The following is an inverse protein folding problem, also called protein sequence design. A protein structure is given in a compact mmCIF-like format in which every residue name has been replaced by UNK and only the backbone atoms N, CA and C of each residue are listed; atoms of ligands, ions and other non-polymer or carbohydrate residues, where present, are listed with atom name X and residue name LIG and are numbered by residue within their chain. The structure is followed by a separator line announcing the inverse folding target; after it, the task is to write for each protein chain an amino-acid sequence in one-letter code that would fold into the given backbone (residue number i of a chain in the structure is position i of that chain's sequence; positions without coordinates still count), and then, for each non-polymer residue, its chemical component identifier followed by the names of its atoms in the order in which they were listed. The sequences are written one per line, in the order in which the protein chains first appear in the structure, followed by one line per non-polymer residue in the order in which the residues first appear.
data_IF_670577871078
#
_entry.id   IF_670577871078
#
_cell.length_a   1.000
_cell.length_b   1.000
_cell.length_c   1.000
_cell.angle_alpha   90.00
_cell.angle_beta   90.00
_cell.angle_gamma   90.00
#
_symmetry.space_group_name_H-M   'P 1'
#
loop_
_entity.id
_entity.type
_entity.pdbx_description
1 polymer ?
#
# COMPACT_ATOMS: atom_id res chain seq x y z
N UNK A 1 -21.97 -63.83 45.75
CA UNK A 1 -21.41 -62.26 45.51
C UNK A 1 -19.94 -61.87 45.64
N UNK A 2 -18.99 -62.42 44.34
CA UNK A 2 -17.82 -62.83 44.28
C UNK A 2 -16.95 -60.77 43.90
N UNK A 3 -16.21 -60.31 44.82
CA UNK A 3 -15.57 -59.59 44.79
C UNK A 3 -13.91 -59.68 44.41
N UNK A 4 -13.26 -59.44 43.57
CA UNK A 4 -11.89 -60.41 43.06
C UNK A 4 -11.41 -58.80 42.54
N UNK A 5 -9.59 -59.02 42.55
CA UNK A 5 -8.99 -57.84 42.46
C UNK A 5 -8.51 -57.79 41.22
N UNK A 6 -7.56 -56.43 41.47
CA UNK A 6 -7.00 -55.88 40.82
C UNK A 6 -5.44 -55.76 40.68
N UNK A 7 -4.11 -56.20 39.98
CA UNK A 7 -2.74 -55.71 40.40
C UNK A 7 -2.15 -55.09 39.04
N UNK A 8 -0.66 -55.18 39.26
CA UNK A 8 0.30 -53.44 38.64
C UNK A 8 0.30 -54.46 37.51
N UNK A 9 0.73 -52.87 36.20
CA UNK A 9 1.72 -52.87 35.31
C UNK A 9 3.25 -54.14 35.50
N UNK A 10 3.83 -54.23 34.14
CA UNK A 10 4.56 -53.46 33.48
C UNK A 10 5.00 -53.71 31.91
N UNK A 11 5.91 -52.92 30.94
CA UNK A 11 7.14 -53.21 30.30
C UNK A 11 6.76 -52.48 28.49
N UNK A 12 7.66 -52.23 28.25
CA UNK A 12 8.06 -51.59 26.96
C UNK A 12 9.12 -52.61 26.40
N UNK A 13 8.51 -52.70 24.77
CA UNK A 13 9.30 -53.40 23.74
C UNK A 13 10.09 -51.95 22.81
N UNK A 14 11.32 -52.08 22.45
CA UNK A 14 12.05 -51.47 21.27
C UNK A 14 13.04 -52.50 20.38
N UNK A 15 13.04 -52.63 19.46
CA UNK A 15 13.93 -53.09 18.15
C UNK A 15 13.24 -53.30 17.41
N UNK A 16 13.90 -53.24 15.85
CA UNK A 16 14.77 -52.85 15.47
C UNK A 16 14.46 -52.63 13.80
N UNK A 17 15.61 -51.92 13.36
CA UNK A 17 15.92 -52.03 12.13
C UNK A 17 15.60 -52.69 11.07
N UNK A 18 15.27 -53.07 9.50
CA UNK A 18 16.02 -52.76 8.44
C UNK A 18 14.89 -52.98 7.22
N UNK A 19 15.43 -51.96 6.19
CA UNK A 19 15.14 -51.68 4.69
C UNK A 19 14.14 -50.40 4.25
N UNK A 20 14.31 -49.78 3.52
CA UNK A 20 14.01 -48.90 2.42
C UNK A 20 14.55 -49.51 0.75
N UNK A 21 13.67 -48.94 0.47
CA UNK A 21 14.78 -48.21 -0.70
C UNK A 21 13.90 -46.90 -0.88
N UNK A 22 14.78 -46.22 -1.64
CA UNK A 22 14.67 -44.78 -1.40
C UNK A 22 13.55 -43.95 -2.80
N UNK A 23 13.20 -42.66 -2.53
CA UNK A 23 13.37 -41.44 -3.56
C UNK A 23 12.71 -40.38 -3.46
N UNK A 24 12.58 -38.89 -3.12
CA UNK A 24 13.95 -37.97 -3.22
C UNK A 24 13.31 -37.01 -1.97
N UNK A 25 13.47 -37.02 -1.15
CA UNK A 25 13.89 -35.56 -0.01
C UNK A 25 13.73 -33.75 -0.87
N UNK A 26 12.91 -33.46 -0.73
CA UNK A 26 12.87 -31.76 -0.72
C UNK A 26 13.20 -31.33 0.28
N UNK A 27 14.41 -30.36 -0.03
CA UNK A 27 15.45 -29.83 1.22
C UNK A 27 14.44 -28.59 1.96
N UNK A 28 14.43 -28.84 3.18
CA UNK A 28 14.16 -27.89 4.41
C UNK A 28 14.97 -26.65 3.76
N UNK A 29 14.06 -25.38 3.75
CA UNK A 29 13.87 -24.17 4.47
C UNK A 29 12.86 -23.62 5.11
N UNK A 30 13.75 -23.54 6.42
CA UNK A 30 12.88 -22.71 7.72
C UNK A 30 13.16 -21.55 7.83
N UNK A 31 12.52 -20.52 7.62
CA UNK A 31 12.80 -19.26 8.25
C UNK A 31 11.74 -19.14 9.33
N UNK A 32 12.34 -18.79 10.46
CA UNK A 32 12.02 -18.11 11.88
C UNK A 32 10.53 -17.86 12.10
N UNK A 33 9.74 -18.33 13.08
CA UNK A 33 8.57 -17.69 13.34
C UNK A 33 8.82 -16.69 13.63
N UNK A 34 8.32 -15.60 13.40
CA UNK A 34 7.62 -14.78 13.97
C UNK A 34 6.12 -14.36 14.70
N UNK A 35 5.49 -14.17 16.01
CA UNK A 35 4.38 -14.58 16.55
C UNK A 35 3.04 -13.87 15.79
N UNK A 36 2.19 -15.13 16.12
CA UNK A 36 0.69 -14.75 15.78
C UNK A 36 0.48 -13.41 16.55
N UNK A 37 0.40 -12.61 15.23
CA UNK A 37 -1.01 -11.32 15.56
C UNK A 37 -1.36 -11.37 14.13
N UNK A 38 -2.82 -11.48 14.34
CA UNK A 38 -3.83 -11.53 13.44
C UNK A 38 -4.25 -10.22 12.64
N UNK A 39 -3.04 -9.97 11.79
CA UNK A 39 -3.65 -8.66 11.10
C UNK A 39 -4.91 -8.87 10.14
N UNK A 40 -5.61 -8.10 10.92
CA UNK A 40 -7.17 -7.94 10.42
C UNK A 40 -6.87 -7.28 9.06
N UNK A 41 -6.67 -8.04 8.01
CA UNK A 41 -6.72 -7.61 6.87
C UNK A 41 -8.11 -6.89 6.53
N UNK A 42 -8.34 -5.60 6.66
CA UNK A 42 -9.57 -5.02 6.39
C UNK A 42 -9.32 -4.88 4.48
N UNK A 43 -10.94 -5.70 4.48
CA UNK A 43 -11.50 -6.20 2.77
C UNK A 43 -11.41 -4.66 2.29
N UNK A 44 -10.30 -4.41 1.17
CA UNK A 44 -10.56 -3.75 0.05
C UNK A 44 -11.66 -3.62 -0.66
N UNK A 45 -12.95 -4.87 -0.74
CA UNK A 45 -14.14 -4.41 -0.93
C UNK A 45 -15.56 -3.42 -0.46
N UNK A 46 -14.80 -3.20 1.00
CA UNK A 46 -15.76 -2.01 1.80
C UNK A 46 -15.84 -0.77 1.43
N UNK A 47 -14.71 -0.18 0.56
CA UNK A 47 -15.08 1.20 -0.39
C UNK A 47 -16.47 1.50 -0.75
N UNK A 48 -17.48 1.45 0.32
CA UNK A 48 -18.35 2.36 0.05
C UNK A 48 -18.12 3.41 -0.86
N UNK A 49 -18.67 3.31 -2.34
CA UNK A 49 -17.87 4.62 -3.54
C UNK A 49 -17.72 5.73 -2.41
N UNK A 50 -16.71 6.48 -2.03
CA UNK A 50 -16.96 7.35 -1.75
C UNK A 50 -17.55 8.41 -1.98
N UNK A 51 -18.55 9.01 -1.45
CA UNK A 51 -19.32 10.45 -1.92
C UNK A 51 -18.22 10.90 -2.50
N UNK A 52 -18.22 11.59 -3.92
CA UNK A 52 -17.37 12.82 -4.53
C UNK A 52 -17.63 13.82 -3.69
N UNK A 53 -17.08 14.04 -2.76
CA UNK A 53 -16.90 15.90 -1.63
C UNK A 53 -16.18 16.44 -3.31
N UNK A 54 -16.57 17.27 -3.43
CA UNK A 54 -16.64 18.12 -4.57
C UNK A 54 -15.46 19.22 -3.93
N UNK A 55 -14.08 18.63 -3.70
CA UNK A 55 -12.90 19.30 -3.43
C UNK A 55 -12.08 19.77 -4.84
N UNK A 56 -11.64 20.73 -5.36
CA UNK A 56 -10.66 21.18 -6.07
C UNK A 56 -9.60 20.09 -6.00
N UNK A 57 -9.04 19.14 -7.66
CA UNK A 57 -8.07 18.86 -7.49
C UNK A 57 -6.79 19.08 -7.08
N UNK A 58 -6.51 18.95 -6.55
CA UNK A 58 -5.04 20.00 -5.70
C UNK A 58 -3.90 19.05 -6.80
N UNK A 59 -2.96 19.97 -7.60
CA UNK A 59 -2.23 18.85 -8.48
C UNK A 59 -1.02 18.33 -7.91
N UNK A 60 -0.83 17.43 -8.80
CA UNK A 60 0.11 16.59 -8.33
C UNK A 60 1.94 17.20 -7.93
N UNK A 61 1.52 17.93 -8.41
CA UNK A 61 2.74 19.62 -8.56
C UNK A 61 2.80 20.02 -6.97
N UNK A 62 1.72 20.26 -6.04
CA UNK A 62 1.88 20.69 -5.15
C UNK A 62 2.72 19.74 -3.93
N UNK A 63 1.93 18.38 -4.22
CA UNK A 63 3.04 17.47 -3.50
C UNK A 63 4.44 17.11 -3.54
N UNK A 64 4.85 17.21 -4.44
CA UNK A 64 6.27 17.68 -4.96
C UNK A 64 6.77 19.09 -4.55
N UNK A 65 5.88 20.01 -4.11
CA UNK A 65 6.06 21.45 -3.36
C UNK A 65 6.61 20.85 -1.80
N UNK A 66 5.54 19.83 -1.73
CA UNK A 66 5.89 19.40 -0.21
C UNK A 66 7.34 18.94 0.21
N UNK A 67 7.77 18.45 -1.47
CA UNK A 67 8.97 17.80 -0.90
C UNK A 67 10.28 18.82 -1.43
N UNK A 68 9.83 20.09 -1.23
CA UNK A 68 11.34 21.05 -2.08
C UNK A 68 12.29 21.45 -0.65
N UNK A 69 11.72 21.06 0.62
CA UNK A 69 13.18 21.02 1.38
C UNK A 69 14.34 20.33 0.98
N UNK A 70 14.14 19.35 0.64
CA UNK A 70 14.82 17.89 0.44
C UNK A 70 15.63 17.72 -1.54
N UNK A 71 14.68 18.76 -1.96
CA UNK A 71 15.45 19.33 -3.32
C UNK A 71 16.44 18.34 -3.36
N UNK A 72 17.73 18.57 -2.61
CA UNK A 72 19.15 18.39 -2.98
C UNK A 72 19.52 16.83 -3.35
N UNK A 73 18.97 16.22 -2.12
CA UNK A 73 18.89 14.77 -1.99
C UNK A 73 18.27 13.81 -3.32
N UNK A 74 16.75 14.77 -3.40
CA UNK A 74 16.29 14.34 -4.86
C UNK A 74 17.05 14.23 -6.31
N UNK A 75 17.77 15.54 -6.47
CA UNK A 75 18.81 15.37 -7.21
C UNK A 75 19.87 14.45 -7.01
N UNK A 76 20.52 14.22 -6.20
CA UNK A 76 21.53 13.35 -6.00
C UNK A 76 21.03 11.87 -5.96
N UNK A 77 20.05 11.67 -5.92
CA UNK A 77 19.52 10.64 -5.75
C UNK A 77 19.05 10.48 -7.67
N UNK A 78 18.48 11.32 -8.15
CA UNK A 78 18.47 11.36 -9.64
C UNK A 78 19.67 11.18 -10.68
N UNK A 79 20.82 11.68 -9.77
CA UNK A 79 22.12 11.66 -11.00
C UNK A 79 22.57 9.98 -10.66
N UNK A 80 22.36 9.70 -9.03
CA UNK A 80 22.77 8.28 -8.77
C UNK A 80 22.01 7.09 -10.17
N UNK A 81 20.67 7.28 -9.94
CA UNK A 81 19.90 6.24 -10.94
C UNK A 81 20.27 6.47 -12.54
N UNK A 82 20.75 8.11 -12.59
CA UNK A 82 21.29 8.26 -13.95
C UNK A 82 22.34 7.47 -14.15
N UNK A 83 23.12 7.66 -13.61
CA UNK A 83 24.82 6.78 -13.31
C UNK A 83 24.65 4.93 -13.43
N UNK A 84 24.07 4.59 -12.66
CA UNK A 84 23.21 3.36 -12.59
C UNK A 84 23.07 2.78 -13.80
N UNK A 85 22.15 3.65 -14.57
CA UNK A 85 21.74 2.85 -15.90
C UNK A 85 22.72 3.16 -16.85
N UNK A 86 23.45 4.12 -17.00
CA UNK A 86 24.29 4.47 -17.25
C UNK A 86 25.37 3.18 -18.20
N UNK A 87 26.08 2.76 -16.82
CA UNK A 87 26.70 2.27 -16.26
C UNK A 87 26.73 0.53 -16.83
N UNK A 88 25.33 0.29 -17.02
CA UNK A 88 24.41 -0.39 -17.49
C UNK A 88 24.60 -0.82 -19.05
N UNK A 89 24.33 0.35 -19.55
CA UNK A 89 24.18 0.75 -20.75
C UNK A 89 25.58 0.07 -21.10
N UNK A 90 26.96 1.14 -21.17
CA UNK A 90 27.89 0.42 -21.40
C UNK A 90 28.33 -0.64 -21.13
N UNK A 91 28.35 -1.26 -19.99
CA UNK A 91 28.34 -2.61 -19.73
C UNK A 91 27.77 -4.02 -20.93
N UNK A 92 26.68 -3.14 -21.60
CA UNK A 92 26.23 -4.33 -22.34
C UNK A 92 26.85 -4.73 -23.76
N UNK A 93 27.40 -2.80 -24.02
CA UNK A 93 28.09 -2.42 -24.86
C UNK A 93 29.51 -3.41 -25.57
N UNK A 94 29.79 -3.16 -24.23
CA UNK A 94 32.03 -4.02 -24.09
C UNK A 94 31.17 -5.01 -24.08
N UNK A 95 30.38 -5.90 -23.84
CA UNK A 95 30.03 -7.54 -23.56
C UNK A 95 29.64 -8.03 -25.20
N UNK A 96 29.32 -6.63 -25.98
CA UNK A 96 29.32 -7.21 -27.57
C UNK A 96 30.42 -7.00 -28.20
N UNK A 97 31.18 -6.55 -27.81
CA UNK A 97 32.27 -6.38 -28.28
C UNK A 97 33.33 -7.11 -27.89
N UNK A 98 33.38 -7.72 -26.84
CA UNK A 98 34.44 -8.87 -26.49
C UNK A 98 33.98 -9.87 -27.27
N UNK A 99 32.25 -10.36 -27.42
CA UNK A 99 32.04 -11.42 -28.53
C UNK A 99 32.77 -11.21 -29.91
N UNK A 100 32.83 -10.44 -30.34
CA UNK A 100 33.43 -9.71 -31.86
C UNK A 100 34.83 -10.31 -31.75
N UNK A 101 35.92 -9.70 -30.46
CA UNK A 101 37.14 -10.27 -30.47
C UNK A 101 37.50 -11.21 -30.63
N UNK A 102 36.49 -11.93 -29.66
CA UNK A 102 36.50 -13.87 -29.74
C UNK A 102 36.83 -14.24 -31.35
N UNK A 103 36.16 -13.63 -32.16
CA UNK A 103 36.30 -14.07 -33.21
C UNK A 103 37.42 -13.47 -34.51
N UNK A 104 38.65 -13.16 -33.72
CA UNK A 104 39.23 -12.57 -34.43
C UNK A 104 40.27 -13.98 -35.02
N UNK A 105 41.23 -13.54 -35.68
CA UNK A 105 42.04 -15.24 -36.25
C UNK A 105 43.30 -15.27 -35.22
N UNK A 106 43.20 -14.05 -34.71
CA UNK A 106 45.52 -13.69 -34.43
C UNK A 106 45.32 -13.93 -32.92
N UNK A 107 45.83 -15.12 -32.18
CA UNK A 107 45.64 -15.74 -30.74
C UNK A 107 46.54 -14.48 -29.89
N UNK A 108 47.38 -13.82 -30.30
CA UNK A 108 48.69 -12.70 -29.31
C UNK A 108 47.94 -11.45 -29.17
N UNK A 109 47.52 -11.07 -29.70
CA UNK A 109 46.93 -9.50 -29.93
C UNK A 109 45.64 -9.71 -28.61
N UNK A 110 44.84 -11.18 -28.75
CA UNK A 110 43.74 -11.03 -28.08
C UNK A 110 43.99 -11.30 -26.51
N UNK A 111 44.54 -11.69 -25.87
CA UNK A 111 45.36 -11.78 -24.63
C UNK A 111 45.65 -10.23 -24.41
N UNK A 112 46.05 -9.01 -25.07
CA UNK A 112 46.28 -7.77 -24.13
C UNK A 112 45.07 -6.88 -24.39
N UNK A 113 44.11 -7.01 -25.14
CA UNK A 113 43.04 -6.78 -25.26
C UNK A 113 41.63 -7.17 -24.12
N UNK A 114 41.70 -8.17 -23.85
CA UNK A 114 40.79 -8.47 -22.72
C UNK A 114 41.25 -8.45 -21.38
N UNK A 115 42.97 -7.84 -21.26
CA UNK A 115 43.13 -7.39 -20.16
C UNK A 115 42.81 -6.23 -19.83
N UNK A 116 42.94 -4.90 -20.68
CA UNK A 116 42.10 -3.95 -21.21
C UNK A 116 40.74 -3.81 -20.69
N UNK A 117 39.85 -4.78 -21.19
CA UNK A 117 38.21 -5.16 -21.00
C UNK A 117 38.51 -5.38 -19.62
N UNK A 118 39.07 -6.27 -18.84
CA UNK A 118 38.58 -6.80 -17.45
C UNK A 118 39.14 -5.23 -16.43
N UNK A 119 40.10 -4.49 -16.73
CA UNK A 119 40.39 -3.45 -16.15
C UNK A 119 38.74 -2.62 -15.91
N UNK A 120 38.51 -2.36 -17.36
CA UNK A 120 37.17 -1.94 -17.51
C UNK A 120 35.59 -2.21 -17.20
N UNK A 121 35.74 -3.37 -17.34
CA UNK A 121 34.69 -4.19 -16.35
C UNK A 121 35.28 -3.87 -15.12
N UNK A 122 36.08 -4.24 -14.13
CA UNK A 122 36.32 -4.21 -12.78
C UNK A 122 36.02 -2.85 -12.44
N UNK A 123 36.55 -1.26 -12.92
CA UNK A 123 35.88 0.33 -13.30
C UNK A 123 34.37 0.42 -13.14
N UNK A 124 33.71 -0.36 -13.85
CA UNK A 124 31.72 -0.05 -13.78
C UNK A 124 31.84 -1.00 -13.04
N UNK A 125 32.38 -1.92 -12.49
CA UNK A 125 31.96 -2.80 -11.09
C UNK A 125 31.32 -2.05 -9.73
N UNK A 126 33.07 -1.21 -9.58
CA UNK A 126 32.67 -0.24 -8.60
C UNK A 126 31.87 0.63 -9.07
N UNK A 127 32.13 1.61 -9.85
CA UNK A 127 31.34 2.31 -10.12
C UNK A 127 29.60 2.69 -9.72
N UNK A 128 29.08 0.93 -10.54
CA UNK A 128 27.65 0.35 -10.41
C UNK A 128 27.48 0.93 -8.78
N UNK A 129 28.24 -0.17 -7.86
CA UNK A 129 27.92 -0.38 -6.45
C UNK A 129 27.64 1.05 -5.86
N UNK A 130 28.53 2.24 -6.07
CA UNK A 130 28.58 3.21 -5.55
C UNK A 130 27.26 4.06 -6.30
N UNK A 131 27.06 4.30 -7.45
CA UNK A 131 25.95 4.92 -7.78
C UNK A 131 24.32 4.38 -7.30
N UNK A 132 24.79 2.89 -7.10
CA UNK A 132 23.20 1.74 -6.18
C UNK A 132 23.56 2.23 -5.09
N UNK A 133 24.36 2.61 -4.07
CA UNK A 133 24.67 3.06 -2.61
C UNK A 133 23.66 4.56 -2.60
N UNK A 134 24.55 5.35 -3.53
CA UNK A 134 23.96 6.61 -3.43
C UNK A 134 22.50 7.00 -3.97
N UNK A 135 21.92 6.34 -5.00
CA UNK A 135 20.59 6.28 -5.42
C UNK A 135 19.69 5.52 -3.94
N UNK A 136 19.94 4.37 -3.68
CA UNK A 136 18.89 3.56 -2.41
C UNK A 136 18.66 4.68 -1.15
N UNK A 137 19.77 4.94 -0.87
CA UNK A 137 20.21 6.02 0.10
C UNK A 137 19.66 7.38 0.20
N UNK A 138 20.12 7.91 -0.80
CA UNK A 138 19.41 9.26 -1.22
C UNK A 138 17.73 9.08 -0.95
N UNK A 139 17.13 8.07 -1.72
CA UNK A 139 15.86 7.80 -2.18
C UNK A 139 15.11 7.80 -0.68
N UNK A 140 15.75 6.83 -0.07
CA UNK A 140 15.41 6.57 1.50
C UNK A 140 15.31 7.38 2.26
N UNK A 141 16.30 8.00 2.49
CA UNK A 141 16.18 9.10 3.26
C UNK A 141 15.77 10.34 3.52
N UNK A 142 15.06 10.39 1.62
CA UNK A 142 14.25 11.62 1.11
C UNK A 142 12.81 10.84 1.57
N UNK A 143 12.68 9.80 1.41
CA UNK A 143 11.35 9.20 1.67
C UNK A 143 10.80 9.31 2.86
N UNK A 144 11.79 9.21 4.33
CA UNK A 144 11.36 8.71 5.48
C UNK A 144 11.19 10.55 6.44
N UNK A 145 12.02 11.41 5.78
CA UNK A 145 11.96 12.57 6.05
C UNK A 145 10.56 12.89 5.83
N UNK A 146 10.12 12.90 4.55
CA UNK A 146 8.82 13.40 3.63
C UNK A 146 7.67 12.63 4.58
N UNK A 147 7.87 11.26 5.05
CA UNK A 147 6.69 10.37 5.54
C UNK A 147 6.59 11.42 6.87
N UNK A 148 7.79 11.50 7.43
CA UNK A 148 7.44 12.36 8.67
C UNK A 148 6.90 13.50 9.09
N UNK A 149 7.15 14.31 7.71
CA UNK A 149 6.24 15.76 7.36
C UNK A 149 5.32 15.73 7.49
N UNK A 150 4.86 14.82 6.32
CA UNK A 150 3.35 14.58 6.06
C UNK A 150 2.34 14.21 7.74
N UNK A 151 3.01 13.18 8.27
CA UNK A 151 2.01 12.70 9.13
C UNK A 151 2.45 13.54 10.43
N UNK A 152 3.30 14.56 10.77
CA UNK A 152 3.02 15.77 11.81
C UNK A 152 2.32 16.67 11.27
N UNK A 153 2.36 17.31 9.88
CA UNK A 153 1.38 18.16 9.86
C UNK A 153 0.17 17.81 9.31
N UNK A 154 -0.44 16.33 9.05
CA UNK A 154 -1.70 15.72 8.89
C UNK A 154 -1.95 15.95 10.20
N UNK A 155 -1.36 15.30 11.37
CA UNK A 155 -1.97 15.43 12.60
C UNK A 155 -2.01 16.76 13.39
N UNK A 156 -1.36 17.37 13.13
CA UNK A 156 -1.49 19.25 13.57
C UNK A 156 -2.76 19.53 12.90
N UNK A 157 -3.02 19.26 11.88
CA UNK A 157 -4.20 19.53 11.42
C UNK A 157 -5.32 19.07 12.07
N UNK A 158 -5.17 17.71 11.51
CA UNK A 158 -6.57 17.00 12.34
C UNK A 158 -6.91 17.91 14.21
N UNK A 159 -5.74 17.57 14.63
CA UNK A 159 -6.13 18.49 15.87
C UNK A 159 -6.95 19.84 15.96
N UNK A 160 -6.80 20.31 14.71
CA UNK A 160 -7.23 21.63 14.55
C UNK A 160 -9.13 21.70 14.58
N UNK A 161 -9.65 20.20 14.31
CA UNK A 161 -11.11 20.17 13.60
C UNK A 161 -11.62 20.21 14.90
N UNK A 162 -13.20 21.30 14.51
CA UNK A 162 -14.08 20.53 15.87
C UNK A 162 -14.53 19.15 15.98
N UNK A 163 -15.29 19.05 17.14
CA UNK A 163 -15.21 17.59 17.50
C UNK A 163 -16.36 16.86 16.19
N UNK A 164 -17.36 17.83 15.97
CA UNK A 164 -18.20 16.95 14.96
C UNK A 164 -17.71 16.46 13.72
N UNK A 165 -16.54 16.29 13.86
CA UNK A 165 -16.14 15.79 12.34
C UNK A 165 -15.49 14.37 12.73
N UNK A 166 -14.68 14.63 14.93
CA UNK A 166 -14.62 12.97 14.71
C UNK A 166 -16.01 11.98 14.88
N UNK A 167 -17.03 13.05 15.46
CA UNK A 167 -18.17 12.43 15.49
C UNK A 167 -18.92 11.74 14.38
N UNK A 168 -18.17 11.77 13.27
CA UNK A 168 -18.67 11.15 12.35
C UNK A 168 -18.35 9.89 12.08
N UNK A 169 -19.66 8.63 11.67
CA UNK A 169 -18.55 6.92 11.92
C UNK A 169 -17.77 6.53 10.74
N UNK A 170 -17.27 7.67 9.70
CA UNK A 170 -15.84 7.81 8.89
C UNK A 170 -14.73 7.39 10.27
N UNK A 171 -14.29 8.93 10.91
CA UNK A 171 -13.86 9.30 11.11
C UNK A 171 -13.35 8.50 12.86
N UNK A 172 -13.88 7.76 12.76
CA UNK A 172 -13.12 6.57 13.80
C UNK A 172 -11.99 7.03 14.25
N UNK A 173 -11.23 7.29 15.59
CA UNK A 173 -10.12 7.15 16.45
C UNK A 173 -9.36 6.04 15.20
N UNK A 174 -9.14 4.93 15.21
CA UNK A 174 -8.71 3.63 14.82
C UNK A 174 -8.96 3.76 13.29
N UNK A 175 -9.70 4.23 12.28
CA UNK A 175 -9.76 4.89 11.14
C UNK A 175 -8.54 6.06 10.88
N UNK A 176 -8.71 7.10 12.20
CA UNK A 176 -7.75 8.13 11.60
C UNK A 176 -6.10 7.64 11.93
N UNK A 177 -6.31 6.91 12.61
CA UNK A 177 -4.83 6.18 12.80
C UNK A 177 -4.40 5.20 11.67
N UNK A 178 -5.13 4.58 11.10
CA UNK A 178 -4.83 4.06 10.02
C UNK A 178 -4.83 4.38 8.77
N UNK A 179 -5.33 5.73 8.70
CA UNK A 179 -4.77 6.29 7.77
C UNK A 179 -3.54 7.42 7.98
N UNK A 180 -3.66 7.96 8.48
CA UNK A 180 -2.09 8.39 9.07
C UNK A 180 -1.22 7.70 9.21
N UNK A 181 -0.98 6.38 9.31
CA UNK A 181 0.00 5.60 9.13
C UNK A 181 -0.24 5.33 7.60
N UNK A 182 -1.34 4.49 6.91
CA UNK A 182 -1.77 3.99 5.65
C UNK A 182 -0.95 5.15 4.51
N UNK A 183 -1.56 6.09 4.75
CA UNK A 183 -1.44 7.27 3.43
C UNK A 183 -0.23 7.97 3.62
N UNK A 184 0.20 8.10 5.07
CA UNK A 184 1.72 8.44 5.15
C UNK A 184 2.32 7.60 4.10
N UNK A 185 2.57 6.45 4.63
CA UNK A 185 3.19 5.35 3.86
C UNK A 185 3.09 4.95 2.38
N UNK A 186 1.55 5.51 1.74
CA UNK A 186 1.54 5.14 0.18
C UNK A 186 2.54 6.55 -0.64
N UNK A 187 2.33 7.22 0.19
CA UNK A 187 2.83 8.83 -0.18
C UNK A 187 4.84 8.56 -0.03
N UNK A 188 4.92 7.75 0.39
CA UNK A 188 6.60 7.49 1.14
C UNK A 188 6.71 6.14 -0.12
N UNK A 189 6.26 5.39 -0.12
CA UNK A 189 6.48 4.42 -1.13
C UNK A 189 6.02 5.05 -2.80
N UNK A 190 5.48 5.99 -2.82
CA UNK A 190 5.09 6.65 -4.21
C UNK A 190 6.62 7.46 -4.27
N UNK A 191 7.12 8.15 -3.37
CA UNK A 191 8.46 9.06 -3.34
C UNK A 191 9.74 8.27 -3.43
N UNK A 192 9.95 7.38 -2.49
CA UNK A 192 11.19 6.69 -2.61
C UNK A 192 11.34 5.19 -3.22
N UNK A 193 10.46 4.68 -2.96
CA UNK A 193 10.59 3.42 -4.20
C UNK A 193 9.78 3.32 -5.54
N UNK A 194 8.78 4.43 -6.31
CA UNK A 194 8.93 4.33 -7.43
C UNK A 194 9.51 5.40 -8.28
N UNK A 195 9.83 6.85 -7.52
CA UNK A 195 10.48 7.36 -8.42
C UNK A 195 11.46 7.36 -9.12
N UNK A 196 12.92 6.46 -8.22
CA UNK A 196 13.87 5.58 -9.15
C UNK A 196 13.79 5.46 -10.35
N UNK A 197 12.92 4.00 -9.83
CA UNK A 197 12.72 3.11 -11.18
C UNK A 197 12.17 3.92 -12.19
N UNK A 198 11.56 4.99 -12.08
CA UNK A 198 10.64 5.49 -13.39
C UNK A 198 12.17 6.03 -13.67
N UNK A 199 12.83 7.44 -13.00
CA UNK A 199 13.75 8.13 -13.72
C UNK A 199 15.03 7.26 -14.46
N UNK A 200 15.29 5.75 -13.83
CA UNK A 200 16.10 4.57 -14.10
C UNK A 200 15.34 4.02 -15.38
N UNK A 201 14.36 3.91 -16.07
CA UNK A 201 13.76 3.87 -17.32
C UNK A 201 13.42 4.70 -18.09
N UNK A 202 13.16 6.53 -17.96
CA UNK A 202 13.42 7.39 -18.60
C UNK A 202 14.82 7.23 -19.40
N UNK A 203 15.75 7.75 -18.06
CA UNK A 203 17.29 7.47 -18.67
C UNK A 203 17.72 6.19 -19.39
N UNK A 204 17.17 5.13 -19.21
CA UNK A 204 17.73 3.54 -19.87
C UNK A 204 16.77 3.91 -21.14
N UNK A 205 15.83 4.50 -21.66
CA UNK A 205 15.01 4.14 -22.78
C UNK A 205 15.98 5.61 -23.45
N UNK A 206 15.94 6.79 -23.31
CA UNK A 206 16.60 7.73 -24.02
C UNK A 206 17.95 7.40 -24.63
N UNK A 207 18.76 6.78 -23.38
CA UNK A 207 20.24 6.90 -23.88
C UNK A 207 20.27 5.21 -24.55
N UNK A 208 19.47 4.44 -24.49
CA UNK A 208 19.33 3.21 -25.68
C UNK A 208 18.83 3.87 -27.29
N UNK A 209 17.89 4.52 -27.46
CA UNK A 209 17.80 5.38 -28.26
C UNK A 209 18.65 6.13 -29.25
N UNK A 210 19.64 6.87 -28.56
CA UNK A 210 20.26 8.00 -28.51
C UNK A 210 21.59 7.23 -29.13
N UNK A 211 22.07 6.09 -28.36
CA UNK A 211 23.09 4.76 -29.18
C UNK A 211 22.43 4.05 -30.19
N UNK A 212 21.63 3.93 -29.95
CA UNK A 212 20.52 3.00 -31.11
C UNK A 212 21.10 3.47 -32.77
N UNK A 213 20.09 5.03 -32.76
CA UNK A 213 19.99 5.95 -33.75
C UNK A 213 21.83 6.26 -34.08
N UNK A 214 22.60 6.40 -33.27
CA UNK A 214 24.27 6.63 -33.36
C UNK A 214 25.31 5.54 -34.65
N UNK A 215 24.76 4.32 -33.41
CA UNK A 215 25.61 3.02 -34.04
C UNK A 215 25.08 2.97 -35.69
N UNK A 216 23.58 2.90 -35.85
CA UNK A 216 22.85 2.01 -37.01
C UNK A 216 21.40 2.21 -36.98
N UNK A 217 21.12 3.97 -37.49
CA UNK A 217 19.84 4.08 -37.31
C UNK A 217 18.78 3.74 -38.52
N UNK A 218 19.24 2.60 -39.35
CA UNK A 218 18.50 2.07 -39.92
C UNK A 218 17.62 0.73 -39.00
N UNK A 219 18.55 0.09 -38.54
CA UNK A 219 17.84 -1.35 -37.42
C UNK A 219 17.19 -0.53 -36.32
N UNK A 220 17.89 0.27 -36.22
CA UNK A 220 17.23 1.51 -34.65
C UNK A 220 15.83 2.08 -35.00
N UNK A 221 15.43 2.25 -36.44
CA UNK A 221 14.20 2.83 -36.87
C UNK A 221 13.03 1.80 -36.54
N UNK A 222 13.66 0.52 -37.06
CA UNK A 222 12.60 -0.66 -37.00
C UNK A 222 12.26 -1.13 -35.88
N UNK A 223 13.53 -1.28 -34.98
CA UNK A 223 13.41 -1.54 -33.16
C UNK A 223 11.90 -0.46 -32.31
N UNK A 224 12.47 0.74 -32.91
CA UNK A 224 11.59 1.67 -31.97
C UNK A 224 10.11 1.43 -32.82
N UNK A 225 9.79 1.03 -33.86
CA UNK A 225 8.69 0.71 -34.67
C UNK A 225 8.18 -0.38 -33.76
N UNK A 226 8.50 -1.42 -33.42
CA UNK A 226 8.29 -2.72 -32.79
C UNK A 226 8.21 -2.20 -31.36
N UNK A 227 8.55 -1.34 -30.65
CA UNK A 227 8.20 -0.80 -29.23
C UNK A 227 6.92 -1.23 -28.91
N UNK A 228 5.84 0.18 -29.49
CA UNK A 228 4.46 0.40 -29.41
C UNK A 228 3.73 -1.07 -29.80
N UNK A 229 3.88 -1.97 -30.53
CA UNK A 229 3.32 -3.04 -30.53
C UNK A 229 3.49 -4.54 -29.27
N UNK A 230 5.18 -4.40 -28.57
CA UNK A 230 5.85 -4.58 -27.40
C UNK A 230 4.59 -4.20 -26.25
N UNK A 231 4.65 -2.96 -26.58
CA UNK A 231 3.90 -2.31 -24.99
C UNK A 231 2.08 -2.60 -25.28
N UNK A 232 1.58 -2.95 -26.30
CA UNK A 232 0.85 -3.40 -26.50
C UNK A 232 0.33 -4.16 -26.11
N UNK A 233 0.96 -5.53 -26.63
CA UNK A 233 0.81 -7.01 -26.34
C UNK A 233 1.05 -7.01 -24.23
N UNK A 234 2.04 -6.06 -23.76
CA UNK A 234 1.75 -6.55 -22.32
C UNK A 234 0.81 -5.45 -22.16
N UNK A 235 0.36 -4.65 -22.43
CA UNK A 235 -0.91 -3.77 -21.53
C UNK A 235 -1.83 -4.71 -21.72
N UNK A 236 -2.35 -5.32 -23.24
CA UNK A 236 -3.39 -6.22 -22.98
C UNK A 236 -3.39 -7.32 -22.05
N UNK A 237 -2.37 -7.68 -22.15
CA UNK A 237 -1.98 -8.89 -21.20
C UNK A 237 -1.97 -8.24 -18.99
N UNK A 238 -1.85 -7.29 -18.87
CA UNK A 238 -1.67 -6.60 -17.77
C UNK A 238 -3.47 -6.52 -17.36
N UNK A 239 -4.02 -5.80 -18.21
CA UNK A 239 -5.29 -5.82 -18.19
C UNK A 239 -6.40 -6.85 -17.90
N UNK A 240 -6.04 -8.02 -18.65
CA UNK A 240 -6.38 -9.50 -18.22
C UNK A 240 -6.15 -10.16 -17.24
N UNK A 241 -5.14 -9.77 -17.22
CA UNK A 241 -4.74 -10.36 -15.59
C UNK A 241 -4.94 -9.99 -14.24
N UNK A 242 -5.51 -8.25 -14.57
CA UNK A 242 -6.06 -7.48 -13.51
C UNK A 242 -7.76 -8.03 -13.79
N UNK A 243 -8.05 -8.16 -14.28
CA UNK A 243 -9.70 -8.65 -14.38
C UNK A 243 -10.01 -9.94 -13.78
N UNK A 244 -9.41 -11.05 -14.24
CA UNK A 244 -8.67 -12.38 -13.73
C UNK A 244 -8.99 -12.13 -12.11
N UNK A 245 -8.03 -11.40 -11.72
CA UNK A 245 -7.81 -11.40 -10.40
C UNK A 245 -8.59 -10.61 -9.83
N UNK A 246 -9.47 -10.02 -10.23
CA UNK A 246 -10.82 -9.36 -9.37
C UNK A 246 -11.86 -10.49 -9.45
N UNK A 247 -11.84 -10.80 -10.47
CA UNK A 247 -13.23 -11.47 -10.39
C UNK A 247 -12.63 -12.75 -9.41
N UNK A 248 -11.76 -13.10 -9.35
CA UNK A 248 -10.79 -14.76 -8.76
C UNK A 248 -11.08 -13.93 -7.13
N UNK A 249 -10.79 -12.62 -7.03
CA UNK A 249 -10.90 -11.94 -5.59
C UNK A 249 -12.25 -12.29 -4.79
N UNK A 250 -13.20 -11.92 -6.01
CA UNK A 250 -14.90 -11.73 -5.66
C UNK A 250 -15.61 -13.23 -5.35
N UNK A 251 -14.99 -14.57 -5.99
CA UNK A 251 -14.99 -15.43 -6.11
C UNK A 251 -14.69 -15.67 -4.65
N UNK A 252 -13.62 -15.89 -3.92
CA UNK A 252 -12.83 -15.91 -3.44
C UNK A 252 -13.85 -15.51 -1.66
N UNK A 253 -14.11 -14.03 -1.76
CA UNK A 253 -14.40 -13.33 -0.78
C UNK A 253 -15.98 -13.94 -0.75
N UNK A 254 -16.69 -14.15 -1.72
CA UNK A 254 -17.68 -15.00 -1.53
C UNK A 254 -17.94 -16.31 -0.86
N UNK A 255 -16.62 -16.83 -1.12
CA UNK A 255 -16.80 -18.30 -0.37
C UNK A 255 -16.26 -18.04 1.07
N UNK A 256 -15.32 -17.17 1.48
CA UNK A 256 -14.98 -17.31 2.53
C UNK A 256 -16.10 -16.39 3.44
N UNK A 257 -17.03 -15.45 2.75
CA UNK A 257 -18.21 -14.99 3.54
C UNK A 257 -19.16 -16.42 3.50
N UNK A 258 -19.34 -17.27 2.60
CA UNK A 258 -20.30 -18.44 3.03
C UNK A 258 -19.36 -19.53 4.23
N UNK A 259 -18.13 -19.58 3.97
CA UNK A 259 -17.64 -20.57 5.28
C UNK A 259 -17.57 -19.87 6.56
N UNK A 260 -17.04 -18.91 6.48
CA UNK A 260 -17.68 -17.94 7.81
C UNK A 260 -19.22 -18.06 8.39
N UNK A 261 -20.16 -17.81 7.38
CA UNK A 261 -21.80 -18.01 7.92
C UNK A 261 -22.07 -19.57 8.40
N UNK A 262 -21.19 -20.82 7.82
CA UNK A 262 -21.52 -22.01 8.15
C UNK A 262 -20.33 -22.12 9.59
N UNK A 263 -19.61 -21.62 9.78
CA UNK A 263 -18.63 -21.54 10.49
C UNK A 263 -19.22 -21.68 11.92
N UNK A 264 -19.36 -20.06 11.78
CA UNK A 264 -20.63 -19.71 12.87
C UNK A 264 -22.30 -20.34 13.27
N UNK A 265 -22.55 -20.63 12.53
CA UNK A 265 -23.70 -21.34 12.64
C UNK A 265 -23.86 -23.08 12.70
N UNK A 266 -22.71 -23.33 12.82
CA UNK A 266 -22.01 -24.71 12.49
C UNK A 266 -23.79 -26.20 13.41
N UNK A 267 -23.80 -25.66 14.67
CA UNK A 267 -24.44 -26.06 15.53
C UNK A 267 -25.89 -26.25 14.63
N UNK A 268 -26.30 -25.64 14.57
CA UNK A 268 -27.69 -25.23 13.63
C UNK A 268 -27.89 -26.31 12.46
N UNK A 269 -26.68 -26.05 11.77
CA UNK A 269 -26.52 -26.75 10.24
C UNK A 269 -26.57 -28.40 10.42
N UNK A 270 -25.81 -28.69 11.66
CA UNK A 270 -25.92 -29.95 11.90
C UNK A 270 -27.23 -30.51 12.62
N UNK A 271 -28.09 -30.01 13.19
CA UNK A 271 -29.48 -30.04 13.48
C UNK A 271 -29.94 -30.05 12.83
N UNK A 272 -30.37 -29.82 11.30
CA UNK A 272 -30.73 -30.44 10.39
C UNK A 272 -30.41 -30.78 9.33
N UNK A 273 -29.25 -31.47 9.68
CA UNK A 273 -28.43 -32.08 8.65
C UNK A 273 -28.02 -32.01 7.43
N UNK A 274 -27.77 -30.53 7.32
CA UNK A 274 -27.75 -29.75 5.77
C UNK A 274 -26.56 -29.60 5.57
N UNK A 275 -25.59 -30.09 5.91
CA UNK A 275 -23.89 -30.18 5.44
C UNK A 275 -23.86 -30.49 4.38
N UNK A 276 -23.85 -30.77 3.26
CA UNK A 276 -23.71 -31.47 1.86
C UNK A 276 -24.62 -30.61 1.30
N UNK A 277 -25.71 -29.41 1.65
CA UNK A 277 -25.83 -28.76 0.51
C UNK A 277 -25.15 -27.29 0.79
N UNK A 278 -24.27 -27.33 2.00
CA UNK A 278 -23.74 -25.99 2.15
C UNK A 278 -21.93 -26.59 1.80
N UNK A 279 -22.04 -27.56 1.90
CA UNK A 279 -20.65 -28.03 1.13
C UNK A 279 -20.74 -28.37 -0.55
N UNK A 280 -22.01 -27.98 -1.45
CA UNK A 280 -22.13 -27.86 -2.79
C UNK A 280 -21.97 -26.50 -3.18
N UNK A 281 -22.80 -25.38 -2.20
CA UNK A 281 -22.81 -24.29 -2.14
C UNK A 281 -21.28 -23.43 -2.14
N UNK A 282 -20.68 -24.24 -1.52
CA UNK A 282 -18.95 -23.90 -1.82
C UNK A 282 -18.13 -24.21 -2.59
N UNK A 283 -18.26 -25.62 -2.73
CA UNK A 283 -17.88 -25.89 -3.96
C UNK A 283 -18.34 -25.21 -5.35
N UNK A 284 -19.76 -24.65 -5.42
CA UNK A 284 -20.21 -24.00 -6.83
C UNK A 284 -18.97 -22.93 -6.57
N UNK A 285 -19.11 -21.97 -5.08
CA UNK A 285 -18.67 -20.47 -5.44
C UNK A 285 -17.09 -20.49 -5.41
N UNK A 286 -16.34 -22.13 -4.95
CA UNK A 286 -15.02 -22.35 -5.73
C UNK A 286 -14.66 -22.76 -7.04
N UNK A 287 -15.82 -22.77 -7.62
CA UNK A 287 -15.08 -23.40 -9.07
C UNK A 287 -14.80 -21.99 -9.99
N UNK A 288 -15.50 -20.78 -10.01
CA UNK A 288 -14.72 -19.79 -10.87
C UNK A 288 -13.56 -19.73 -10.17
N UNK A 289 -12.99 -19.78 -9.19
CA UNK A 289 -11.56 -19.59 -8.91
C UNK A 289 -10.39 -20.52 -9.29
N UNK A 290 -11.23 -21.50 -9.80
CA UNK A 290 -10.45 -22.78 -10.35
C UNK A 290 -9.79 -22.58 -11.15
N UNK A 291 -11.20 -22.51 -12.47
CA UNK A 291 -11.13 -21.83 -13.95
C UNK A 291 -10.01 -20.56 -13.76
N UNK A 292 -10.42 -19.68 -13.36
CA UNK A 292 -9.29 -18.87 -13.49
C UNK A 292 -7.92 -18.55 -13.31
N UNK A 293 -7.59 -19.67 -12.48
CA UNK A 293 -6.35 -19.59 -11.99
C UNK A 293 -5.59 -20.81 -13.19
N UNK A 294 -6.50 -21.66 -13.68
CA UNK A 294 -5.67 -22.37 -15.25
C UNK A 294 -5.83 -21.28 -16.32
N UNK A 295 -6.21 -20.14 -16.00
CA UNK A 295 -6.31 -19.44 -17.23
C UNK A 295 -4.78 -18.03 -17.44
N UNK A 296 -4.77 -17.93 -16.16
CA UNK A 296 -3.56 -17.40 -15.55
C UNK A 296 -2.17 -18.60 -15.84
N UNK A 297 -2.61 -19.53 -15.46
CA UNK A 297 -1.50 -20.49 -15.70
C UNK A 297 -0.95 -20.74 -16.98
N UNK A 298 -2.23 -20.87 -17.93
CA UNK A 298 -2.15 -21.34 -19.00
C UNK A 298 -1.11 -20.14 -20.07
N UNK A 299 -2.02 -19.00 -19.68
CA UNK A 299 -1.22 -17.38 -20.42
C UNK A 299 0.36 -17.15 -19.79
N UNK A 300 0.62 -18.26 -18.78
CA UNK A 300 2.14 -17.71 -18.52
C UNK A 300 2.77 -18.99 -18.80
N UNK A 301 2.49 -20.11 -18.77
CA UNK A 301 2.56 -20.92 -20.15
C UNK A 301 3.74 -20.95 -21.65
N UNK A 302 2.83 -19.67 -22.05
CA UNK A 302 2.64 -19.22 -22.93
C UNK A 302 3.94 -17.76 -23.42
N UNK A 303 4.23 -17.88 -22.55
CA UNK A 303 5.04 -16.48 -22.14
C UNK A 303 6.57 -17.04 -21.79
N UNK A 304 6.44 -17.92 -21.54
CA UNK A 304 7.97 -18.74 -21.07
C UNK A 304 8.64 -19.54 -22.42
N UNK A 305 7.94 -20.26 -23.08
CA UNK A 305 8.62 -21.29 -24.31
C UNK A 305 9.62 -20.38 -25.07
N UNK A 306 9.62 -18.97 -25.03
CA UNK A 306 10.39 -18.09 -26.25
C UNK A 306 11.65 -17.64 -25.31
N UNK A 307 12.70 -18.08 -25.61
CA UNK A 307 14.14 -17.96 -25.05
C UNK A 307 14.47 -16.58 -25.39
N UNK A 308 14.16 -15.94 -26.64
CA UNK A 308 14.15 -14.52 -26.89
C UNK A 308 13.77 -13.53 -25.77
N UNK A 309 12.54 -14.14 -25.20
CA UNK A 309 11.63 -13.60 -24.46
C UNK A 309 12.37 -13.43 -22.60
N UNK A 310 13.13 -14.50 -22.89
CA UNK A 310 13.72 -14.21 -21.32
C UNK A 310 14.64 -13.36 -20.55
N UNK A 311 15.64 -12.83 -21.96
CA UNK A 311 16.79 -11.29 -21.49
C UNK A 311 15.56 -10.58 -22.04
N UNK A 312 14.15 -10.35 -23.05
CA UNK A 312 13.18 -9.71 -22.88
C UNK A 312 12.69 -9.10 -21.45
N UNK A 313 12.63 -10.62 -20.44
CA UNK A 313 12.19 -10.64 -19.18
C UNK A 313 12.76 -9.78 -17.99
N UNK A 314 13.95 -9.10 -18.08
CA UNK A 314 14.34 -7.75 -17.69
C UNK A 314 13.51 -6.43 -18.11
N UNK A 315 13.57 -6.16 -19.31
CA UNK A 315 12.99 -5.10 -19.95
C UNK A 315 11.55 -5.53 -19.79
N UNK A 316 10.95 -6.29 -19.82
CA UNK A 316 9.80 -6.72 -19.56
C UNK A 316 9.23 -6.66 -18.20
N UNK A 317 10.19 -6.83 -16.80
CA UNK A 317 10.23 -6.77 -15.42
C UNK A 317 10.00 -5.11 -15.37
N UNK A 318 11.34 -4.41 -16.02
CA UNK A 318 10.71 -3.05 -16.01
C UNK A 318 9.65 -2.58 -16.29
N UNK A 319 9.08 -2.91 -17.55
CA UNK A 319 7.99 -2.50 -18.32
C UNK A 319 6.53 -3.20 -17.16
N UNK A 320 6.71 -4.30 -16.83
CA UNK A 320 5.85 -4.17 -16.04
C UNK A 320 5.79 -3.78 -14.25
N UNK A 321 6.76 -3.66 -14.06
CA UNK A 321 7.14 -2.71 -12.86
C UNK A 321 6.90 -1.68 -12.87
N UNK A 322 7.27 -0.59 -14.37
CA UNK A 322 6.38 0.30 -14.83
C UNK A 322 5.11 0.47 -14.62
N UNK A 323 4.27 -0.56 -15.32
CA UNK A 323 2.45 -0.66 -15.68
C UNK A 323 1.82 -0.94 -14.27
N UNK A 324 2.99 -1.17 -13.31
CA UNK A 324 1.94 -1.71 -11.40
C UNK A 324 2.25 -0.02 -10.91
N UNK A 325 3.73 0.77 -11.28
CA UNK A 325 3.61 1.70 -11.01
C UNK A 325 2.21 2.85 -11.74
N UNK A 326 1.67 2.80 -12.42
CA UNK A 326 0.42 3.17 -12.93
C UNK A 326 -0.59 3.14 -11.96
N UNK A 327 -0.79 1.85 -12.15
CA UNK A 327 -1.77 1.63 -10.81
C UNK A 327 -1.60 2.24 -9.39
N UNK A 328 -0.60 2.11 -8.96
CA UNK A 328 0.11 2.78 -7.56
C UNK A 328 0.52 4.15 -7.82
N UNK A 329 0.61 4.90 -8.86
CA UNK A 329 0.39 6.17 -9.10
C UNK A 329 -1.18 6.78 -9.25
N UNK A 330 -1.93 5.88 -9.23
CA UNK A 330 -3.58 6.21 -9.68
C UNK A 330 -4.29 6.05 -8.71
N UNK A 331 -3.42 5.09 -7.44
CA UNK A 331 -3.44 5.03 -5.83
C UNK A 331 -3.57 6.37 -4.94
N UNK A 332 -1.83 6.40 -5.51
CA UNK A 332 -1.38 7.60 -4.87
C UNK A 332 -2.08 8.69 -5.15
N UNK A 333 -2.32 9.02 -6.33
CA UNK A 333 -3.29 10.55 -6.58
C UNK A 333 -4.57 10.57 -5.97
N UNK A 334 -5.73 9.30 -5.13
CA UNK A 334 -6.58 9.57 -4.28
C UNK A 334 -5.74 9.50 -2.92
N UNK A 335 -4.66 9.04 -2.89
CA UNK A 335 -4.43 9.13 -1.36
C UNK A 335 -3.86 10.60 -1.03
N UNK A 336 -3.39 11.24 -1.96
CA UNK A 336 -2.93 12.70 -2.26
C UNK A 336 -4.32 13.59 -1.92
N UNK A 337 -4.90 12.98 -2.64
CA UNK A 337 -6.32 14.11 -2.38
C UNK A 337 -7.02 13.93 -1.26
N UNK A 338 -6.80 12.92 -0.53
CA UNK A 338 -7.65 12.83 0.77
C UNK A 338 -6.43 13.74 1.64
N UNK A 339 -5.55 13.62 1.63
CA UNK A 339 -4.34 13.95 2.57
C UNK A 339 -4.66 16.20 2.48
N UNK A 340 -4.77 16.29 0.97
CA UNK A 340 -4.99 17.32 0.84
C UNK A 340 -6.49 18.25 1.28
N UNK A 341 -7.47 17.33 1.09
CA UNK A 341 -8.91 17.32 1.56
C UNK A 341 -8.57 17.63 3.28
N UNK A 342 -8.23 17.15 4.03
CA UNK A 342 -7.41 17.07 5.44
C UNK A 342 -7.30 18.59 5.26
N UNK A 343 -6.00 19.08 5.23
CA UNK A 343 -4.92 20.25 4.99
C UNK A 343 -5.67 21.06 4.43
N UNK A 344 -6.58 21.68 3.40
CA UNK A 344 -6.95 22.40 2.78
C UNK A 344 -8.75 22.36 3.44
N UNK A 345 -9.37 21.52 4.65
CA UNK A 345 -10.71 21.60 5.35
C UNK A 345 -10.44 23.16 6.09
N UNK A 346 -11.61 24.32 5.25
CA UNK A 346 -12.08 25.23 6.38
C UNK A 346 -13.58 24.40 7.08
N UNK A 347 -13.69 24.89 8.23
CA UNK A 347 -14.44 24.25 9.22
C UNK A 347 -15.84 24.52 8.89
N UNK A 348 -16.88 23.74 8.64
CA UNK A 348 -17.69 23.77 8.12
C UNK A 348 -18.68 22.83 9.18
N UNK A 349 -19.83 22.96 9.86
CA UNK A 349 -20.93 22.15 10.57
C UNK A 349 -21.70 21.96 9.57
N UNK A 350 -22.22 20.31 8.97
CA UNK A 350 -22.68 19.61 8.02
C UNK A 350 -24.42 19.39 8.51
N UNK A 351 -24.44 20.00 10.09
CA UNK A 351 -25.37 18.84 11.18
C UNK A 351 -26.54 19.86 11.91
N UNK A 352 -27.64 19.64 11.42
CA UNK A 352 -28.27 21.17 12.55
C UNK A 352 -29.04 19.96 13.30
N UNK A 353 -29.10 19.98 14.46
CA UNK A 353 -29.43 19.59 15.45
C UNK A 353 -30.63 20.04 16.46
N UNK A 354 -30.48 20.79 16.52
CA UNK A 354 -32.02 21.91 17.32
C UNK A 354 -32.63 22.82 16.54
N UNK A 355 -33.76 22.83 16.82
CA UNK A 355 -34.57 23.92 16.10
C UNK A 355 -35.45 24.83 17.05
N UNK A 356 -34.72 26.32 17.52
CA UNK A 356 -35.33 27.01 18.90
C UNK A 356 -35.33 26.40 19.92
N UNK A 357 -34.17 26.24 20.59
CA UNK A 357 -34.22 26.07 21.56
C UNK A 357 -33.72 27.60 22.96
N UNK A 358 -34.60 27.21 23.49
CA UNK A 358 -34.11 28.53 24.67
C UNK A 358 -34.28 28.16 26.15
N UNK A 359 -33.21 28.12 26.59
CA UNK A 359 -32.95 27.78 27.67
C UNK A 359 -32.15 28.78 28.93
N UNK A 360 -32.60 29.63 30.05
CA UNK A 360 -31.83 30.81 30.95
C UNK A 360 -31.56 29.77 32.43
N UNK A 361 -30.11 30.10 32.70
CA UNK A 361 -29.88 29.45 34.09
C UNK A 361 -29.39 30.73 34.52
N UNK A 362 -29.75 30.67 35.88
CA UNK A 362 -28.97 31.51 36.88
C UNK A 362 -28.07 30.71 37.60
N UNK A 363 -26.81 31.85 38.34
CA UNK A 363 -25.83 31.63 38.91
C UNK A 363 -26.68 30.93 39.84
N UNK A 364 -25.78 29.59 40.95
CA UNK A 364 -26.08 28.91 41.56
C UNK A 364 -27.14 27.67 41.88
N UNK A 365 -27.95 27.97 40.13
CA UNK A 365 -29.22 26.86 40.29
C UNK A 365 -28.77 25.60 39.25
N UNK A 366 -29.40 24.76 40.24
CA UNK A 366 -28.76 23.11 39.53
C UNK A 366 -30.06 22.62 38.58
N UNK A 367 -29.63 22.17 37.09
CA UNK A 367 -30.32 22.39 36.02
C UNK A 367 -30.14 20.87 35.39
N UNK A 368 -31.23 20.09 35.38
CA UNK A 368 -31.64 18.71 35.01
C UNK A 368 -31.87 18.44 33.88
N UNK A 369 -31.28 18.17 33.24
CA UNK A 369 -31.95 17.79 31.32
C UNK A 369 -32.27 16.20 31.19
N UNK A 370 -33.35 16.15 30.98
CA UNK A 370 -34.06 15.06 31.04
C UNK A 370 -34.94 14.73 29.51
N UNK A 371 -34.29 13.62 28.74
CA UNK A 371 -35.23 13.11 27.76
C UNK A 371 -34.79 12.27 27.11
N UNK A 372 -35.45 11.76 26.19
CA UNK A 372 -35.20 9.91 25.63
C UNK A 372 -33.51 9.88 25.21
N UNK A 373 -33.21 9.09 25.11
CA UNK A 373 -31.78 8.63 24.33
C UNK A 373 -31.86 8.95 22.54
N UNK A 374 -30.62 10.12 22.24
CA UNK A 374 -30.30 11.00 21.52
C UNK A 374 -31.34 12.62 21.07
N UNK A 375 -32.16 12.68 22.27
CA UNK A 375 -33.04 14.08 22.37
C UNK A 375 -31.78 15.01 22.62
N UNK A 376 -30.57 14.81 22.17
CA UNK A 376 -29.70 16.31 22.10
C UNK A 376 -29.09 16.53 24.05
N UNK A 377 -29.25 15.88 24.57
CA UNK A 377 -28.96 16.38 25.89
C UNK A 377 -27.30 16.73 25.99
N UNK A 378 -26.39 15.75 25.58
CA UNK A 378 -24.76 15.92 25.37
C UNK A 378 -24.23 17.45 24.39
N UNK A 379 -25.44 17.29 23.17
CA UNK A 379 -25.02 18.47 22.27
C UNK A 379 -25.26 19.78 23.05
N UNK A 380 -25.99 20.09 24.07
CA UNK A 380 -26.67 21.03 24.67
C UNK A 380 -24.92 21.60 25.49
N UNK A 381 -24.63 20.41 26.32
CA UNK A 381 -23.45 20.27 27.02
C UNK A 381 -22.17 20.81 26.08
N UNK A 382 -22.46 20.26 24.60
CA UNK A 382 -20.99 20.50 23.58
C UNK A 382 -21.47 21.90 22.98
N UNK A 383 -22.39 22.65 23.40
CA UNK A 383 -22.60 23.90 22.78
C UNK A 383 -22.31 24.95 24.07
N UNK A 384 -22.22 24.65 24.94
CA UNK A 384 -21.87 25.46 26.27
C UNK A 384 -20.46 25.61 26.61
N UNK A 385 -19.58 24.07 25.84
CA UNK A 385 -18.50 23.75 26.28
C UNK A 385 -17.90 24.59 24.90
N UNK A 386 -18.42 25.05 23.89
CA UNK A 386 -18.15 25.68 23.03
C UNK A 386 -17.51 24.64 21.70
N UNK A 387 -18.05 23.47 21.96
CA UNK A 387 -16.93 22.42 20.75
C UNK A 387 -18.18 22.55 19.51
N UNK A 388 -19.24 22.79 19.24
CA UNK A 388 -20.00 23.13 18.33
C UNK A 388 -20.41 24.81 18.36
N UNK A 389 -20.68 25.66 17.05
CA UNK A 389 -21.05 27.10 16.97
C UNK A 389 -22.55 26.75 16.37
N UNK A 390 -23.45 27.57 17.10
CA UNK A 390 -24.48 27.70 16.71
C UNK A 390 -24.89 28.07 15.17
N UNK A 391 -25.80 27.54 14.31
CA UNK A 391 -25.88 27.99 13.04
C UNK A 391 -26.96 29.18 13.10
N UNK A 392 -28.14 29.55 13.97
CA UNK A 392 -28.38 30.91 14.47
C UNK A 392 -28.88 31.05 15.70
N UNK A 393 -28.61 31.97 15.96
CA UNK A 393 -28.97 32.04 17.88
C UNK A 393 -27.86 32.98 18.20
N UNK A 394 -27.65 33.06 19.67
CA UNK A 394 -26.83 32.73 20.24
C UNK A 394 -26.89 32.27 21.38
N UNK A 395 -25.36 31.79 22.71
CA UNK A 395 -25.27 31.74 23.48
C UNK A 395 -24.43 32.35 24.19
N UNK A 396 -25.00 33.05 25.52
CA UNK A 396 -24.55 33.85 26.15
C UNK A 396 -24.27 33.42 27.77
N UNK A 397 -22.99 33.62 27.80
CA UNK A 397 -22.70 33.48 29.54
C UNK A 397 -22.33 35.08 30.04
N UNK A 398 -22.92 35.34 31.16
CA UNK A 398 -22.79 36.61 31.73
C UNK A 398 -23.54 37.77 30.97
N UNK A 399 -24.73 38.03 29.75
CA UNK A 399 -24.54 38.92 29.18
C UNK A 399 -23.96 38.83 27.75
N UNK A 400 -22.70 37.87 27.74
CA UNK A 400 -21.47 38.36 26.41
C UNK A 400 -22.13 36.77 25.87
N UNK A 401 -21.74 37.29 24.76
CA UNK A 401 -21.80 35.85 23.30
C UNK A 401 -20.67 34.42 23.99
N UNK A 402 -20.79 33.71 23.74
CA UNK A 402 -19.70 32.68 23.89
C UNK A 402 -18.57 32.92 23.06
N UNK A 403 -18.99 33.38 21.76
CA UNK A 403 -17.86 33.87 21.02
C UNK A 403 -16.92 34.47 20.68
N UNK A 404 -17.16 35.53 21.61
CA UNK A 404 -16.16 36.84 21.94
C UNK A 404 -15.19 36.38 23.22
N UNK A 405 -15.51 35.20 24.06
CA UNK A 405 -14.62 34.44 24.97
C UNK A 405 -13.32 33.84 23.99
N UNK A 406 -12.15 33.43 24.79
CA UNK A 406 -11.10 32.85 24.80
C UNK A 406 -11.33 31.72 24.78
N UNK A 407 -11.00 30.90 23.73
CA UNK A 407 -11.71 29.78 24.06
C UNK A 407 -10.94 28.58 25.12
N UNK A 408 -9.70 28.71 24.94
CA UNK A 408 -8.22 28.12 26.53
C UNK A 408 -9.29 28.57 27.97
N UNK A 409 -9.91 30.13 27.48
CA UNK A 409 -9.99 30.58 29.05
C UNK A 409 -11.88 30.11 29.93
N UNK A 410 -12.20 29.30 28.39
CA UNK A 410 -14.12 29.15 28.82
C UNK A 410 -14.04 27.65 29.12
N UNK A 411 -13.24 26.88 28.47
CA UNK A 411 -12.78 25.02 28.73
C UNK A 411 -11.66 25.11 30.09
N UNK A 412 -10.96 25.70 30.62
CA UNK A 412 -10.92 25.93 31.78
C UNK A 412 -11.80 25.72 33.19
N UNK A 413 -12.70 26.39 32.98
CA UNK A 413 -13.78 26.87 33.64
C UNK A 413 -14.96 25.77 34.09
N UNK A 414 -15.14 25.09 33.27
CA UNK A 414 -15.55 23.60 32.86
C UNK A 414 -15.44 22.55 33.13
N UNK A 415 -15.91 21.16 33.37
CA UNK A 415 -15.30 20.10 34.15
C UNK A 415 -16.33 19.20 33.32
N UNK A 416 -15.41 18.10 32.54
CA UNK A 416 -15.98 17.09 31.79
C UNK A 416 -16.11 15.37 32.64
N UNK A 417 -17.01 15.08 32.21
CA UNK A 417 -17.99 14.15 32.89
C UNK A 417 -16.88 12.39 33.08
N UNK A 418 -16.33 12.70 32.42
CA UNK A 418 -15.74 11.18 32.43
C UNK A 418 -14.17 11.36 32.38
N UNK A 419 -13.16 10.61 33.58
CA UNK A 419 -11.96 10.64 33.50
C UNK A 419 -11.34 9.89 32.15
N UNK A 420 -10.60 10.45 31.40
CA UNK A 420 -9.66 9.64 30.69
C UNK A 420 -8.13 10.01 30.82
N UNK A 421 -7.62 9.01 31.88
CA UNK A 421 -6.50 9.29 32.05
C UNK A 421 -4.79 9.01 30.89
N UNK A 422 -4.39 9.49 30.88
CA UNK A 422 -3.02 9.83 29.20
C UNK A 422 -2.18 8.77 30.08
N UNK A 423 -1.56 7.41 29.86
CA UNK A 423 -0.89 6.36 30.19
C UNK A 423 0.39 7.14 30.09
#
# INVERSE_FOLDING_TARGET
MKHQQTPQTPKSVRSSLQNSPEYPVIPVFSPSIPNSFEMQQCDDSDIKKLPDSSYPSSSRWHLLQMNAPEWKQEILGCLGSAGFRFVHLIHTYFLGTIVSIYFQPENSTIKSDIKMYYYIFLSLAVFSFIANLLQHYNFAVMGERLSKRVRTKMLEKILTFEIGWFDQDENTTAAICARLTTEANMVRSLTADRMPILVQVFYSASLAFVIGLIVTWRISIVMIAVQPLLIGSFYSRSVLMKSVSTKAKKAQAEGSQLASEASFNHTTITAFSSQTRILNQFGAAMKGQKAEHQTVMDFRFLSVQLPILKHSCNSCKSIADAGSMTSDLARGGRTIKSIFSILDRENRPDQMIFKGLSLKIQAGDTIALVGKSGSGKSTVIGLIERFYDPLSGSVSIDGCDIRSYNLKSLTSQTAYQEPTLFE
#
